data_IF_870825592218
#
_entry.id   IF_870825592218
#
_cell.length_a   1.000
_cell.length_b   1.000
_cell.length_c   1.000
_cell.angle_alpha   90.00
_cell.angle_beta   90.00
_cell.angle_gamma   90.00
#
_symmetry.space_group_name_H-M   'P 1'
#
loop_
_entity.id
_entity.type
_entity.pdbx_description
1 polymer ?
#
# COMPACT_ATOMS: atom_id res chain seq x y z
N UNK A 1 22.65 -8.68 -0.26
CA UNK A 1 23.26 -7.73 0.25
C UNK A 1 24.32 -8.10 0.83
N UNK A 2 24.40 -9.49 1.56
CA UNK A 2 25.62 -10.17 2.54
C UNK A 2 26.55 -10.01 2.18
N UNK A 3 26.42 -11.15 0.63
CA UNK A 3 27.43 -11.97 -0.89
C UNK A 3 28.03 -10.38 -1.05
N UNK A 4 27.25 -9.26 -1.60
CA UNK A 4 27.70 -8.23 -2.02
C UNK A 4 28.92 -7.46 -1.23
N UNK A 5 28.67 -7.43 0.26
CA UNK A 5 29.19 -6.96 1.71
C UNK A 5 30.55 -8.06 1.69
N UNK A 6 30.83 -8.98 1.12
CA UNK A 6 31.74 -10.13 1.49
C UNK A 6 32.79 -9.96 0.13
N UNK A 7 31.95 -9.83 -0.96
CA UNK A 7 32.79 -9.96 -2.29
C UNK A 7 33.50 -8.66 -2.95
N UNK A 8 32.60 -7.43 -2.23
CA UNK A 8 33.34 -6.33 -2.45
C UNK A 8 33.85 -5.63 -1.65
N UNK A 9 35.19 -5.12 -1.89
CA UNK A 9 35.86 -3.98 -0.88
C UNK A 9 35.38 -2.65 -0.38
N UNK A 10 34.44 -2.37 0.89
CA UNK A 10 33.99 -1.26 0.86
C UNK A 10 32.28 -1.01 0.41
N UNK A 11 31.84 -2.01 0.37
CA UNK A 11 30.32 -1.79 0.02
C UNK A 11 29.78 -1.59 1.38
N UNK A 12 30.32 -2.34 2.43
CA UNK A 12 29.38 -2.45 3.33
C UNK A 12 29.17 -0.95 3.97
N UNK A 13 29.88 0.11 3.72
CA UNK A 13 30.40 1.68 4.51
C UNK A 13 29.60 2.47 3.55
N UNK A 14 29.72 1.96 2.40
CA UNK A 14 28.35 2.94 1.14
C UNK A 14 27.04 2.64 1.55
N UNK A 15 27.10 1.08 2.08
CA UNK A 15 25.31 0.70 2.42
C UNK A 15 25.11 1.47 3.23
N UNK A 16 25.80 1.07 4.85
CA UNK A 16 25.55 2.22 5.68
C UNK A 16 25.35 3.41 5.66
N UNK A 17 26.47 4.62 4.67
CA UNK A 17 25.47 5.74 4.40
C UNK A 17 24.53 5.44 2.80
N UNK A 18 24.42 4.62 2.97
CA UNK A 18 23.22 4.39 1.96
C UNK A 18 22.08 4.82 2.64
N UNK A 19 22.18 3.71 3.63
CA UNK A 19 20.96 3.84 4.73
C UNK A 19 20.90 5.43 5.17
N UNK A 20 21.52 5.67 5.95
CA UNK A 20 21.52 7.26 6.55
C UNK A 20 21.12 8.04 5.85
N UNK A 21 21.11 8.25 4.63
CA UNK A 21 20.49 9.24 3.23
C UNK A 21 19.12 8.81 3.27
N UNK A 22 18.99 7.67 2.93
CA UNK A 22 17.40 7.14 2.80
C UNK A 22 16.76 7.64 3.98
N UNK A 23 17.37 7.10 5.17
CA UNK A 23 16.62 7.58 6.40
C UNK A 23 16.18 9.24 6.67
N UNK A 24 17.33 10.20 6.43
CA UNK A 24 17.32 11.30 6.65
C UNK A 24 16.31 12.18 5.41
N UNK A 25 16.30 11.24 4.36
CA UNK A 25 14.95 11.81 3.15
C UNK A 25 13.49 11.29 3.69
N UNK A 26 13.14 10.39 5.32
CA UNK A 26 12.34 9.98 4.95
C UNK A 26 11.44 9.09 4.33
N UNK A 27 12.09 8.04 3.96
CA UNK A 27 11.69 7.32 3.07
C UNK A 27 11.69 5.85 3.71
N UNK A 28 10.40 5.22 3.33
CA UNK A 28 10.39 4.03 4.26
C UNK A 28 11.71 3.04 4.30
N UNK A 29 11.93 2.54 5.13
CA UNK A 29 12.50 1.28 5.25
C UNK A 29 12.73 0.04 4.34
N UNK A 30 11.30 -0.27 3.51
CA UNK A 30 11.16 -1.14 2.61
C UNK A 30 11.88 -0.80 1.17
N UNK A 31 11.62 0.67 0.88
CA UNK A 31 12.42 1.41 0.02
C UNK A 31 13.97 1.49 -0.06
N UNK A 32 14.65 1.15 1.03
CA UNK A 32 15.64 1.12 1.06
C UNK A 32 15.98 -0.87 0.56
N UNK A 33 15.44 -1.55 1.19
CA UNK A 33 15.33 -2.54 1.37
C UNK A 33 15.44 -3.01 -0.40
N UNK A 34 14.36 -2.42 -1.16
CA UNK A 34 14.40 -2.63 -2.35
C UNK A 34 15.99 -2.27 -3.63
N UNK A 35 15.87 -0.46 -3.27
CA UNK A 35 16.83 -0.60 -3.80
C UNK A 35 18.40 -0.98 -3.63
N UNK A 36 18.70 -1.12 -2.13
CA UNK A 36 20.02 -1.91 -1.97
C UNK A 36 20.01 -3.23 -2.43
N UNK A 37 18.98 -3.88 -2.79
CA UNK A 37 18.84 -5.77 -3.25
C UNK A 37 19.37 -5.28 -4.85
N UNK A 38 18.82 -4.06 -5.64
CA UNK A 38 19.31 -3.83 -7.21
C UNK A 38 21.06 -3.61 -6.91
N UNK A 39 21.36 -2.53 -6.14
CA UNK A 39 22.65 -1.35 -6.13
C UNK A 39 23.85 -2.85 -5.84
N UNK A 40 23.43 -3.82 -5.08
CA UNK A 40 24.06 -5.21 -4.89
C UNK A 40 24.42 -6.00 -5.84
N UNK A 41 22.82 -6.05 -6.48
CA UNK A 41 23.35 -6.99 -8.00
C UNK A 41 24.33 -6.27 -8.48
N UNK A 42 24.30 -4.87 -9.02
CA UNK A 42 25.28 -4.43 -10.11
C UNK A 42 26.62 -4.30 -9.66
N UNK A 43 26.89 -4.15 -7.74
CA UNK A 43 28.16 -4.56 -7.37
C UNK A 43 28.66 -6.11 -7.54
N UNK A 44 27.85 -7.05 -7.80
CA UNK A 44 28.08 -8.17 -7.99
C UNK A 44 28.42 -8.78 -9.23
N UNK A 45 28.06 -7.98 -10.26
CA UNK A 45 28.15 -8.01 -11.54
C UNK A 45 29.35 -7.69 -11.91
N UNK A 46 30.16 -6.46 -11.35
CA UNK A 46 30.94 -5.37 -11.93
C UNK A 46 32.55 -6.04 -10.88
N UNK A 47 31.49 -6.69 -9.92
CA UNK A 47 32.95 -7.07 -8.88
C UNK A 47 33.74 -5.02 -8.16
N UNK A 48 32.95 -4.18 -8.73
CA UNK A 48 33.45 -2.88 -8.24
C UNK A 48 32.31 -2.24 -7.58
N UNK A 49 32.61 -1.16 -6.95
CA UNK A 49 32.02 -0.46 -6.27
C UNK A 49 30.65 0.38 -7.40
N UNK A 50 29.25 0.95 -7.14
CA UNK A 50 28.49 1.54 -7.83
C UNK A 50 28.90 2.88 -8.09
N UNK A 51 29.77 3.20 -7.46
CA UNK A 51 30.15 4.64 -7.37
C UNK A 51 31.36 4.95 -8.48
N UNK A 52 32.06 3.91 -8.92
CA UNK A 52 33.27 4.01 -9.95
C UNK A 52 32.81 3.29 -11.13
N UNK A 53 31.59 3.01 -11.11
CA UNK A 53 31.37 2.29 -12.50
C UNK A 53 31.03 3.56 -13.06
N UNK A 54 31.78 3.39 -14.67
CA UNK A 54 32.02 4.06 -15.75
C UNK A 54 30.25 4.02 -16.49
N UNK A 55 30.00 5.34 -16.94
CA UNK A 55 28.12 5.45 -17.85
C UNK A 55 28.03 4.42 -18.57
N UNK A 56 29.25 4.48 -19.29
CA UNK A 56 29.21 3.03 -20.44
C UNK A 56 29.19 1.76 -19.90
N UNK A 57 29.30 1.51 -18.62
CA UNK A 57 29.46 0.24 -18.30
C UNK A 57 28.36 -0.05 -17.59
N UNK A 58 27.34 1.11 -17.13
CA UNK A 58 26.03 1.54 -16.20
C UNK A 58 25.10 1.49 -17.31
N UNK A 59 25.31 2.16 -18.29
CA UNK A 59 24.22 1.69 -20.25
C UNK A 59 24.39 0.32 -20.49
N UNK A 60 25.85 -0.08 -20.54
CA UNK A 60 25.65 -1.73 -21.39
C UNK A 60 24.91 -2.55 -20.36
N UNK A 61 24.54 -2.61 -19.21
CA UNK A 61 24.52 -3.20 -18.38
C UNK A 61 22.73 -3.08 -17.87
N UNK A 62 22.22 -2.04 -18.19
CA UNK A 62 21.00 -1.98 -18.16
C UNK A 62 20.49 -2.15 -19.54
N UNK A 63 21.12 -2.34 -20.57
CA UNK A 63 20.95 -2.99 -22.13
C UNK A 63 20.93 -4.76 -21.90
N UNK A 64 21.89 -4.82 -21.16
CA UNK A 64 21.81 -6.73 -20.99
C UNK A 64 20.51 -7.18 -20.21
N UNK A 65 19.94 -6.48 -18.98
CA UNK A 65 19.02 -6.43 -18.06
C UNK A 65 17.82 -6.61 -18.96
N UNK A 66 17.78 -5.90 -20.06
CA UNK A 66 16.40 -5.58 -20.95
C UNK A 66 16.32 -6.45 -22.06
N UNK A 67 17.34 -7.23 -22.34
CA UNK A 67 17.85 -8.49 -23.28
C UNK A 67 17.28 -9.67 -22.75
N UNK A 68 18.02 -10.23 -21.62
CA UNK A 68 17.97 -10.88 -20.55
C UNK A 68 16.05 -11.73 -20.67
N UNK A 69 15.25 -10.45 -20.70
CA UNK A 69 13.91 -10.72 -20.27
C UNK A 69 12.48 -11.00 -21.36
N UNK A 70 12.00 -11.51 -21.82
CA UNK A 70 10.80 -11.65 -22.95
C UNK A 70 9.98 -10.60 -22.33
N UNK A 71 9.54 -10.71 -21.20
CA UNK A 71 9.06 -9.58 -20.40
C UNK A 71 9.83 -8.93 -19.34
N UNK A 72 10.27 -7.77 -19.66
CA UNK A 72 10.98 -7.09 -18.60
C UNK A 72 10.15 -6.89 -17.81
N UNK A 73 10.69 -7.26 -16.19
CA UNK A 73 10.23 -7.04 -15.18
C UNK A 73 10.40 -5.64 -14.93
N UNK A 74 9.60 -4.74 -15.58
CA UNK A 74 9.62 -2.97 -15.90
C UNK A 74 10.05 -2.38 -14.20
N UNK A 75 9.49 -3.45 -13.18
CA UNK A 75 9.34 -3.21 -11.69
C UNK A 75 11.09 -3.20 -11.36
N UNK A 76 11.50 -4.61 -12.01
CA UNK A 76 13.19 -4.74 -12.07
C UNK A 76 13.81 -3.16 -12.72
N UNK A 77 13.68 -2.96 -13.74
CA UNK A 77 14.49 -2.54 -14.24
C UNK A 77 14.17 -0.84 -13.54
N UNK A 78 13.06 -0.39 -13.13
CA UNK A 78 12.42 0.72 -12.45
C UNK A 78 13.45 0.74 -11.31
N UNK A 79 13.40 -0.14 -10.38
CA UNK A 79 13.96 -0.47 -8.96
C UNK A 79 15.53 -0.32 -9.34
N UNK A 80 15.91 -0.81 -10.64
CA UNK A 80 17.95 -0.92 -10.50
C UNK A 80 18.16 0.67 -10.99
N UNK A 81 17.22 1.39 -11.46
CA UNK A 81 17.94 3.08 -12.05
C UNK A 81 17.65 3.77 -11.42
N UNK A 82 16.49 3.77 -10.28
CA UNK A 82 15.70 4.77 -9.09
C UNK A 82 17.09 4.31 -7.80
N UNK A 83 17.68 3.03 -7.91
CA UNK A 83 17.97 2.43 -6.76
C UNK A 83 19.76 3.15 -7.01
N UNK A 84 19.77 3.06 -7.96
CA UNK A 84 21.44 3.76 -8.43
C UNK A 84 21.53 5.37 -8.75
N UNK A 85 20.31 6.38 -9.65
CA UNK A 85 20.02 7.29 -9.00
C UNK A 85 20.33 8.22 -7.99
N UNK A 86 19.58 7.18 -7.06
CA UNK A 86 19.58 8.06 -5.57
C UNK A 86 20.73 7.28 -4.99
N UNK A 87 21.72 6.72 -5.35
CA UNK A 87 22.81 6.21 -4.90
C UNK A 87 23.95 7.48 -4.96
N UNK A 88 23.93 7.60 -6.88
CA UNK A 88 24.94 9.07 -7.04
C UNK A 88 24.44 10.12 -6.58
N UNK A 89 23.16 10.37 -6.34
CA UNK A 89 23.09 11.76 -5.83
C UNK A 89 23.22 11.73 -4.63
N UNK A 90 23.10 10.53 -3.58
CA UNK A 90 23.63 10.98 -2.07
C UNK A 90 25.00 11.03 -1.85
N UNK A 91 25.72 10.94 -2.72
CA UNK A 91 27.75 10.85 -3.03
C UNK A 91 27.99 12.04 -3.47
N UNK A 92 26.54 12.87 -4.26
CA UNK A 92 27.17 13.84 -5.09
C UNK A 92 27.51 14.03 -6.28
N UNK A 93 27.57 12.71 -7.27
CA UNK A 93 27.94 12.02 -8.21
C UNK A 93 27.11 12.78 -9.57
N UNK A 94 27.48 12.76 -10.78
CA UNK A 94 26.22 13.33 -11.93
C UNK A 94 25.20 12.23 -12.18
N UNK A 95 24.59 12.27 -12.38
CA UNK A 95 24.03 10.94 -12.58
C UNK A 95 22.72 11.02 -13.98
N UNK A 96 23.07 12.02 -14.49
CA UNK A 96 22.33 12.97 -15.57
C UNK A 96 22.19 11.60 -17.18
N UNK A 97 23.48 10.47 -16.68
CA UNK A 97 23.02 9.54 -18.19
C UNK A 97 21.90 8.79 -17.92
N UNK A 98 21.48 8.65 -16.47
CA UNK A 98 20.29 7.40 -16.38
C UNK A 98 18.96 8.21 -16.19
N UNK A 99 18.35 7.76 -17.60
CA UNK A 99 17.17 8.28 -18.32
C UNK A 99 16.55 6.67 -17.59
N UNK A 100 15.41 7.10 -17.62
CA UNK A 100 14.48 5.88 -17.82
C UNK A 100 14.13 5.82 -19.01
N UNK A 101 13.62 4.94 -20.00
CA UNK A 101 12.73 5.24 -21.23
C UNK A 101 11.90 5.66 -21.17
N UNK A 102 10.79 5.83 -21.88
CA UNK A 102 9.62 6.24 -21.80
C UNK A 102 8.65 5.51 -22.10
N UNK A 103 8.18 4.90 -20.75
CA UNK A 103 7.31 3.89 -20.78
C UNK A 103 5.89 3.95 -21.01
N UNK A 104 5.39 3.53 -22.02
CA UNK A 104 4.18 3.89 -22.21
C UNK A 104 2.97 3.36 -21.39
N UNK A 105 2.63 3.95 -20.21
CA UNK A 105 1.86 3.21 -19.50
C UNK A 105 0.13 2.11 -20.17
N UNK A 106 0.38 0.91 -20.13
CA UNK A 106 0.00 -0.03 -20.93
C UNK A 106 -0.95 -0.05 -19.41
N UNK A 107 -2.36 1.04 -19.62
CA UNK A 107 -3.70 0.86 -19.18
C UNK A 107 -4.30 -0.30 -19.54
N UNK A 108 -3.39 -1.31 -18.39
CA UNK A 108 -4.39 -2.64 -18.72
C UNK A 108 -6.02 -2.28 -17.92
N UNK A 109 -7.23 -2.61 -19.34
CA UNK A 109 -8.27 -2.87 -18.67
C UNK A 109 -8.36 -3.62 -17.51
N UNK A 110 -9.25 -3.30 -16.07
CA UNK A 110 -9.04 -4.45 -15.02
C UNK A 110 -10.17 -5.76 -15.97
N UNK A 111 -9.02 -6.48 -15.32
CA UNK A 111 -10.48 -7.98 -15.87
C UNK A 111 -10.87 -8.24 -15.26
N UNK A 112 -12.62 -8.03 -15.36
CA UNK A 112 -13.99 -7.88 -14.70
C UNK A 112 -13.68 -9.76 -14.96
N UNK A 113 -14.42 -10.41 -13.55
CA UNK A 113 -14.86 -11.78 -14.02
C UNK A 113 -16.29 -11.64 -13.88
N UNK A 114 -16.87 -12.57 -14.94
CA UNK A 114 -18.23 -12.96 -15.26
C UNK A 114 -18.80 -13.50 -14.27
N UNK A 115 -19.95 -13.15 -14.12
CA UNK A 115 -21.09 -13.76 -12.84
C UNK A 115 -20.89 -15.57 -13.00
N UNK A 116 -20.76 -15.69 -14.09
CA UNK A 116 -20.36 -17.19 -14.40
C UNK A 116 -19.13 -17.66 -13.55
N UNK A 117 -18.33 -17.05 -13.63
CA UNK A 117 -16.52 -16.96 -13.37
C UNK A 117 -16.74 -16.89 -11.77
N UNK A 118 -17.29 -15.81 -11.52
CA UNK A 118 -17.23 -15.55 -9.44
C UNK A 118 -18.09 -16.89 -9.41
N UNK A 119 -19.48 -17.01 -9.62
CA UNK A 119 -20.09 -18.37 -9.53
C UNK A 119 -19.33 -19.94 -9.44
N UNK A 120 -18.66 -20.27 -10.41
CA UNK A 120 -17.11 -21.24 -10.38
C UNK A 120 -16.55 -20.57 -9.33
N UNK A 121 -15.83 -20.20 -8.94
CA UNK A 121 -15.29 -19.60 -8.02
C UNK A 121 -15.82 -19.86 -6.54
N UNK A 122 -17.07 -19.33 -5.86
CA UNK A 122 -17.80 -19.45 -4.84
C UNK A 122 -18.18 -21.30 -4.84
N UNK A 123 -18.22 -22.06 -6.01
CA UNK A 123 -18.58 -22.92 -5.77
C UNK A 123 -17.08 -24.04 -5.81
N UNK A 124 -16.13 -23.86 -6.01
CA UNK A 124 -14.56 -24.21 -6.05
C UNK A 124 -14.17 -24.17 -4.53
N UNK A 125 -14.69 -22.83 -3.82
CA UNK A 125 -14.02 -22.62 -2.37
C UNK A 125 -14.18 -23.85 -1.10
N UNK A 126 -13.54 -24.38 -0.67
CA UNK A 126 -14.00 -26.06 0.35
C UNK A 126 -14.36 -24.70 1.30
N UNK A 127 -13.88 -23.93 1.63
CA UNK A 127 -14.33 -23.40 3.01
C UNK A 127 -15.63 -22.63 3.43
N UNK A 128 -15.97 -22.46 3.88
CA UNK A 128 -17.33 -21.46 4.35
C UNK A 128 -16.80 -19.99 4.32
N UNK A 129 -15.87 -19.77 5.08
CA UNK A 129 -15.00 -18.47 5.54
C UNK A 129 -14.66 -17.87 3.77
N UNK A 130 -14.18 -18.61 2.82
CA UNK A 130 -13.49 -18.01 1.73
C UNK A 130 -14.78 -17.85 0.72
N UNK A 131 -15.94 -18.63 0.85
CA UNK A 131 -17.30 -17.87 0.03
C UNK A 131 -17.94 -16.79 0.65
N UNK A 132 -17.84 -16.76 1.78
CA UNK A 132 -18.61 -15.43 2.54
C UNK A 132 -17.57 -14.53 2.64
N UNK A 133 -15.86 -14.71 2.09
CA UNK A 133 -15.02 -13.61 1.53
C UNK A 133 -15.30 -12.99 0.06
N UNK A 134 -15.14 -14.15 -0.30
CA UNK A 134 -15.66 -14.14 -1.87
C UNK A 134 -16.82 -13.22 -2.12
N UNK A 135 -17.96 -13.53 -1.42
CA UNK A 135 -19.46 -13.47 -2.03
C UNK A 135 -19.65 -11.36 -1.39
N UNK A 136 -18.79 -11.19 -0.68
CA UNK A 136 -18.64 -10.09 0.29
C UNK A 136 -17.97 -9.34 -0.94
N UNK A 137 -16.68 -9.34 -1.35
CA UNK A 137 -16.04 -8.95 -1.88
C UNK A 137 -16.89 -8.56 -3.28
N UNK A 138 -16.96 -9.47 -3.96
CA UNK A 138 -17.60 -8.94 -4.81
C UNK A 138 -19.10 -8.36 -5.62
N UNK A 139 -20.25 -8.64 -3.71
CA UNK A 139 -21.72 -7.99 -3.67
C UNK A 139 -21.63 -6.65 -3.67
N UNK A 140 -19.96 -6.01 -2.80
CA UNK A 140 -20.18 -4.91 -2.27
C UNK A 140 -18.58 -3.79 -3.21
N UNK A 141 -18.15 -5.07 -3.87
CA UNK A 141 -17.34 -4.23 -4.79
C UNK A 141 -16.03 -4.03 -4.17
N UNK A 142 -15.72 -5.00 -3.20
CA UNK A 142 -14.49 -4.32 -2.25
C UNK A 142 -13.34 -4.82 -3.11
N UNK A 143 -11.78 -3.56 -3.42
CA UNK A 143 -10.73 -4.11 -4.31
C UNK A 143 -10.44 -4.76 -2.67
N UNK A 144 -9.83 -5.23 -2.62
CA UNK A 144 -8.51 -6.33 -1.97
C UNK A 144 -7.99 -5.89 -1.28
N UNK A 145 -8.91 -5.53 -0.49
CA UNK A 145 -8.35 -4.61 1.04
C UNK A 145 -10.28 -4.17 1.57
N UNK A 146 -11.11 -5.27 2.23
CA UNK A 146 -12.19 -4.90 2.59
C UNK A 146 -13.14 -4.04 3.54
N UNK A 147 -13.26 -2.20 2.66
CA UNK A 147 -13.11 -1.55 3.71
C UNK A 147 -14.77 -1.29 3.80
N UNK A 148 -15.45 -1.03 5.08
CA UNK A 148 -16.46 -1.38 5.53
C UNK A 148 -16.70 0.57 5.30
N UNK A 149 -17.67 0.92 4.78
CA UNK A 149 -17.94 2.59 4.84
C UNK A 149 -19.30 2.82 4.99
N UNK A 150 -19.48 2.98 6.92
CA UNK A 150 -20.63 3.53 6.89
C UNK A 150 -21.18 4.97 7.61
N UNK A 151 -22.11 5.16 6.91
CA UNK A 151 -22.74 6.42 7.44
C UNK A 151 -23.41 6.58 8.86
N UNK A 152 -22.73 7.61 10.06
CA UNK A 152 -23.48 7.20 11.03
C UNK A 152 -23.82 8.63 11.27
N UNK A 153 -25.26 8.90 11.54
CA UNK A 153 -25.97 9.97 12.14
C UNK A 153 -24.71 10.91 13.07
N UNK A 154 -24.73 12.35 13.18
CA UNK A 154 -24.00 12.77 14.38
C UNK A 154 -24.83 12.97 15.23
N UNK A 155 -25.68 11.97 15.83
CA UNK A 155 -26.26 11.62 17.26
C UNK A 155 -26.59 10.14 17.25
N UNK A 156 -27.22 9.99 18.25
CA UNK A 156 -28.20 8.53 18.25
C UNK A 156 -29.36 8.77 18.99
N UNK A 157 -30.06 7.79 19.32
CA UNK A 157 -31.44 7.64 19.97
C UNK A 157 -31.12 6.77 21.35
N UNK A 158 -31.47 7.27 22.63
CA UNK A 158 -31.31 6.72 23.56
C UNK A 158 -32.36 5.45 24.20
N UNK A 159 -32.45 4.24 24.36
CA UNK A 159 -32.81 2.79 25.14
C UNK A 159 -34.70 3.39 24.75
N UNK A 160 -34.91 5.02 25.24
CA UNK A 160 -36.24 5.36 25.63
C UNK A 160 -36.40 5.99 23.61
N UNK A 161 -36.05 5.98 22.60
CA UNK A 161 -36.09 6.65 21.42
C UNK A 161 -35.57 8.06 21.47
N UNK A 162 -35.99 8.50 22.39
CA UNK A 162 -35.39 9.93 22.90
C UNK A 162 -34.15 10.53 21.85
N UNK A 163 -33.90 11.43 20.77
CA UNK A 163 -32.73 11.53 20.25
C UNK A 163 -32.00 12.37 20.98
N UNK A 164 -30.78 11.69 21.18
CA UNK A 164 -29.27 12.65 21.89
C UNK A 164 -28.39 13.56 20.95
N UNK A 165 -28.41 14.70 20.76
CA UNK A 165 -27.47 15.68 19.98
C UNK A 165 -26.16 15.37 20.69
N UNK A 166 -25.22 15.61 19.82
CA UNK A 166 -23.76 15.81 19.89
C UNK A 166 -23.52 16.48 21.44
N UNK A 167 -22.63 15.83 21.98
CA UNK A 167 -21.83 16.68 23.09
C UNK A 167 -20.99 17.13 22.48
N UNK A 168 -20.82 18.70 22.04
CA UNK A 168 -20.13 19.92 22.44
C UNK A 168 -18.53 20.04 21.50
N UNK A 169 -18.48 18.71 20.50
CA UNK A 169 -17.20 18.89 19.76
C UNK A 169 -17.30 19.16 18.44
N UNK A 170 -17.14 19.85 17.32
CA UNK A 170 -17.53 19.69 15.92
C UNK A 170 -16.51 18.92 15.12
N UNK A 171 -16.17 18.09 15.96
CA UNK A 171 -14.75 17.35 15.37
C UNK A 171 -15.68 16.28 15.14
N UNK A 172 -15.96 15.17 15.67
CA UNK A 172 -16.54 13.66 14.98
C UNK A 172 -17.30 13.34 16.35
N UNK A 173 -18.59 12.33 16.52
CA UNK A 173 -19.00 11.91 17.52
C UNK A 173 -18.42 10.66 18.09
N UNK A 174 -17.63 9.90 17.64
CA UNK A 174 -16.47 9.04 18.32
C UNK A 174 -15.07 9.46 17.88
N UNK A 175 -14.30 9.23 19.12
CA UNK A 175 -13.08 9.48 18.75
C UNK A 175 -12.78 8.56 17.41
N UNK A 176 -11.69 8.66 17.09
CA UNK A 176 -11.12 7.10 16.19
C UNK A 176 -10.39 6.45 16.72
N UNK A 177 -9.62 7.06 17.33
CA UNK A 177 -8.57 5.95 18.19
C UNK A 177 -9.18 4.87 19.21
N UNK A 178 -10.70 5.33 19.76
CA UNK A 178 -11.17 4.54 20.44
C UNK A 178 -12.17 3.45 19.80
N UNK A 179 -12.33 4.50 18.44
CA UNK A 179 -13.41 3.20 17.58
C UNK A 179 -12.62 2.43 17.04
N UNK A 180 -11.70 2.43 16.56
CA UNK A 180 -10.57 1.05 15.83
C UNK A 180 -11.04 0.16 17.51
N UNK A 181 -10.02 0.53 18.38
CA UNK A 181 -10.10 -1.03 19.51
C UNK A 181 -11.62 -1.50 19.91
N UNK A 182 -12.76 -0.63 19.70
CA UNK A 182 -13.75 -1.33 20.17
C UNK A 182 -15.00 -1.90 19.09
N UNK A 183 -14.30 -1.67 17.46
CA UNK A 183 -14.89 -2.11 16.46
C UNK A 183 -14.52 -3.44 16.54
N UNK A 184 -12.77 -3.58 16.99
CA UNK A 184 -11.66 -4.98 16.56
C UNK A 184 -12.34 -5.98 17.87
N UNK A 185 -12.88 -5.35 19.16
CA UNK A 185 -13.77 -6.43 20.17
C UNK A 185 -14.64 -6.42 19.83
N UNK A 186 -15.50 -5.56 19.11
CA UNK A 186 -17.21 -6.39 19.24
C UNK A 186 -16.98 -7.44 17.78
N UNK A 187 -15.96 -6.85 17.40
CA UNK A 187 -15.81 -8.43 15.82
C UNK A 187 -15.62 -9.34 16.39
N UNK A 188 -14.02 -9.55 17.13
CA UNK A 188 -13.84 -10.73 17.89
C UNK A 188 -15.10 -11.13 18.76
N UNK A 189 -15.81 -11.09 19.30
CA UNK A 189 -17.41 -11.58 19.92
C UNK A 189 -18.25 -11.83 19.23
N UNK A 190 -18.76 -10.75 18.27
CA UNK A 190 -19.24 -11.72 17.06
C UNK A 190 -18.44 -12.73 16.28
N UNK A 191 -17.32 -12.99 16.13
CA UNK A 191 -16.65 -14.20 15.65
C UNK A 191 -16.77 -15.32 16.77
N UNK A 192 -16.68 -15.22 17.61
CA UNK A 192 -16.74 -16.27 19.10
C UNK A 192 -17.85 -16.36 18.89
N UNK A 193 -19.16 -15.67 18.86
CA UNK A 193 -20.47 -15.66 18.73
C UNK A 193 -21.03 -16.78 17.42
N UNK A 194 -20.14 -16.58 16.24
CA UNK A 194 -20.40 -17.39 15.40
C UNK A 194 -19.60 -19.13 15.31
N UNK A 195 -19.18 -19.07 16.53
CA UNK A 195 -18.75 -20.44 16.89
C UNK A 195 -17.37 -20.45 16.53
N UNK A 196 -16.66 -19.51 15.80
CA UNK A 196 -14.83 -19.25 15.52
C UNK A 196 -14.30 -19.29 16.83
N UNK A 197 -13.70 -20.35 17.45
CA UNK A 197 -13.09 -20.20 18.37
C UNK A 197 -11.54 -20.42 18.79
N UNK A 198 -10.75 -20.12 17.49
CA UNK A 198 -9.66 -20.42 17.37
C UNK A 198 -8.54 -19.54 18.37
N UNK A 199 -7.93 -19.63 19.16
CA UNK A 199 -7.17 -18.73 20.01
C UNK A 199 -6.42 -17.81 18.90
N UNK A 200 -5.40 -18.24 18.30
CA UNK A 200 -4.36 -18.69 17.57
C UNK A 200 -4.43 -17.16 16.74
N UNK A 201 -5.68 -17.66 16.18
CA UNK A 201 -6.34 -16.45 14.73
C UNK A 201 -6.67 -14.85 15.73
N UNK A 202 -7.24 -15.07 16.83
CA UNK A 202 -7.85 -14.15 18.04
C UNK A 202 -6.73 -13.30 18.56
N UNK A 203 -5.20 -14.12 18.47
CA UNK A 203 -4.04 -13.25 18.92
C UNK A 203 -3.93 -12.49 17.96
N UNK A 204 -3.40 -13.17 16.38
CA UNK A 204 -3.08 -12.45 15.64
C UNK A 204 -4.22 -11.40 15.37
N UNK A 205 -5.32 -11.74 15.44
CA UNK A 205 -6.23 -9.88 15.33
C UNK A 205 -6.43 -8.88 16.04
N UNK A 206 -5.68 -9.40 16.99
CA UNK A 206 -5.66 -8.39 18.75
C UNK A 206 -4.21 -7.55 18.58
N UNK A 207 -3.15 -9.10 17.82
CA UNK A 207 -2.00 -8.07 17.71
C UNK A 207 -1.83 -7.11 16.54
N UNK A 208 -2.84 -6.58 15.56
CA UNK A 208 -2.71 -5.83 14.64
C UNK A 208 -3.24 -4.51 15.29
N UNK A 209 -3.06 -3.77 14.43
CA UNK A 209 -3.95 -2.27 14.70
C UNK A 209 -4.84 -2.00 13.53
N UNK A 210 -5.82 -1.87 14.50
CA UNK A 210 -7.05 -1.77 13.43
C UNK A 210 -7.40 -0.02 13.55
N UNK A 211 -7.08 0.31 12.24
CA UNK A 211 -7.11 1.75 11.55
C UNK A 211 -8.47 1.76 11.43
N UNK A 212 -9.52 2.44 12.41
CA UNK A 212 -10.79 3.13 11.55
C UNK A 212 -11.06 4.54 11.07
N UNK A 213 -10.92 4.83 10.06
CA UNK A 213 -11.02 6.04 9.12
C UNK A 213 -12.34 6.72 9.21
N UNK A 214 -12.62 7.85 10.36
CA UNK A 214 -13.67 8.48 10.51
C UNK A 214 -13.65 9.53 9.88
N UNK A 215 -14.58 10.50 9.28
CA UNK A 215 -14.78 11.70 8.43
C UNK A 215 -15.51 12.47 9.06
N UNK A 216 -15.88 13.61 9.11
CA UNK A 216 -16.26 14.81 9.79
C UNK A 216 -17.53 14.46 9.18
N UNK A 217 -18.69 15.01 10.09
CA UNK A 217 -20.58 14.87 9.06
C UNK A 217 -20.07 15.65 8.07
N UNK A 218 -20.70 15.39 6.97
CA UNK A 218 -21.62 16.02 5.77
C UNK A 218 -22.23 17.08 6.11
N UNK A 219 -21.75 18.19 5.75
CA UNK A 219 -22.27 19.61 5.96
C UNK A 219 -23.85 19.80 5.73
N UNK A 220 -24.77 18.36 5.61
CA UNK A 220 -25.97 18.62 5.42
C UNK A 220 -26.31 17.39 4.79
N UNK A 221 -27.85 17.56 4.44
CA UNK A 221 -28.56 16.02 3.97
C UNK A 221 -28.38 16.01 2.52
N UNK A 222 -28.28 17.06 1.71
CA UNK A 222 -27.52 16.98 0.24
C UNK A 222 -26.36 16.41 -0.08
N UNK A 223 -24.92 16.79 0.69
CA UNK A 223 -24.31 15.91 0.74
C UNK A 223 -24.00 14.72 0.95
N UNK A 224 -24.85 14.28 1.81
CA UNK A 224 -25.09 12.36 1.92
C UNK A 224 -25.15 11.65 0.59
N UNK A 225 -26.58 12.53 0.38
CA UNK A 225 -27.03 12.42 -0.82
C UNK A 225 -25.90 12.50 -2.15
N UNK A 226 -25.51 13.63 -2.50
CA UNK A 226 -24.03 13.25 -3.75
C UNK A 226 -23.40 12.07 -3.39
N UNK A 227 -22.99 11.90 -1.89
CA UNK A 227 -21.85 11.04 -1.72
C UNK A 227 -22.71 9.78 -2.06
N UNK A 228 -23.84 9.12 -1.27
CA UNK A 228 -24.40 7.86 -1.98
C UNK A 228 -24.51 8.13 -3.43
N UNK A 229 -25.39 8.77 -4.16
CA UNK A 229 -25.43 8.71 -5.21
C UNK A 229 -24.26 8.73 -5.97
N UNK A 230 -22.81 9.33 -5.58
CA UNK A 230 -21.35 9.06 -6.16
C UNK A 230 -20.80 7.66 -6.31
N UNK A 231 -21.48 6.36 -6.78
CA UNK A 231 -20.90 5.16 -7.42
C UNK A 231 -19.42 5.59 -7.89
N UNK A 232 -17.84 4.96 -7.31
CA UNK A 232 -17.08 5.58 -7.58
C UNK A 232 -16.23 5.12 -8.86
N UNK A 233 -16.49 5.89 -9.94
CA UNK A 233 -15.68 5.43 -10.89
C UNK A 233 -14.44 6.37 -10.70
N UNK A 234 -14.14 7.64 -10.22
CA UNK A 234 -12.80 8.58 -9.77
C UNK A 234 -12.37 8.27 -7.99
N UNK A 235 -11.20 7.89 -8.61
CA UNK A 235 -10.09 8.36 -7.24
C UNK A 235 -10.08 9.78 -7.16
N UNK A 236 -10.28 10.39 -6.14
CA UNK A 236 -9.60 11.93 -5.79
C UNK A 236 -8.64 11.54 -5.15
N UNK A 237 -7.45 12.19 -6.34
CA UNK A 237 -6.02 13.18 -5.81
C UNK A 237 -6.67 14.18 -5.52
N UNK A 238 -5.53 14.58 -5.07
CA UNK A 238 -5.60 16.31 -4.37
C UNK A 238 -6.18 17.20 -4.86
N UNK A 239 -6.93 18.11 -4.14
CA UNK A 239 -6.88 19.52 -4.37
C UNK A 239 -6.80 20.35 -3.67
N UNK A 240 -5.63 20.64 -3.44
CA UNK A 240 -4.94 22.24 -2.68
C UNK A 240 -6.28 23.40 -2.93
N UNK A 241 -6.82 23.76 -2.29
CA UNK A 241 -7.08 25.15 -2.53
C UNK A 241 -7.69 25.94 -0.78
N UNK A 242 -7.04 26.98 -1.58
CA UNK A 242 -6.22 28.04 -0.80
C UNK A 242 -7.45 28.69 -0.08
N UNK A 243 -7.24 29.13 1.61
CA UNK A 243 -8.00 30.49 2.01
C UNK A 243 -7.77 32.06 1.39
N UNK A 244 -8.64 32.25 0.84
CA UNK A 244 -8.73 33.85 1.11
C UNK A 244 -10.07 33.76 2.06
#
# INVERSE_FOLDING_TARGET
MNRASSEVNGFSELIQRFERNISIQGKSPRTFDNYSRHVAAIALHFKTLPTELDPEQVKNYLFQLQQRSKTPSQTYFKHTVYGLRFLLKAEGLPYDFLHLPAIPKVKKLPTILSRQEVWRMLQTAQLLKHKLLIGLIYGCGLSLHPHLHCIVPGGGTNKQGKWKDKVRTDKYLFPVKALGKVFRAKFAASLKACGIKDADLMDRLFAKNWVVYAKRPFGGPKQVIEYLGSTPTKSPSATTESKK
#
